data_IF_233698922859
#
_entry.id   IF_233698922859
#
_cell.length_a   1.000
_cell.length_b   1.000
_cell.length_c   1.000
_cell.angle_alpha   90.00
_cell.angle_beta   90.00
_cell.angle_gamma   90.00
#
_symmetry.space_group_name_H-M   'P 1'
#
loop_
_entity.id
_entity.type
_entity.pdbx_description
1 polymer ?
#
# COMPACT_ATOMS: atom_id res chain seq x y z
N UNK A 1 -23.42 25.03 2.36
CA UNK A 1 -22.83 24.87 1.18
C UNK A 1 -21.40 24.15 1.43
N UNK A 2 -21.08 22.79 2.25
CA UNK A 2 -19.83 21.87 2.21
C UNK A 2 -18.58 23.01 1.54
N UNK A 3 -17.49 23.29 2.24
CA UNK A 3 -15.98 24.36 1.95
C UNK A 3 -15.77 23.25 0.71
N UNK A 4 -15.66 23.09 -0.57
CA UNK A 4 -15.38 22.20 -1.61
C UNK A 4 -13.81 22.17 -1.43
N UNK A 5 -13.05 22.94 -1.15
CA UNK A 5 -11.52 22.95 -0.66
C UNK A 5 -11.12 22.27 0.54
N UNK A 6 -12.00 22.60 1.43
CA UNK A 6 -11.77 21.35 2.61
C UNK A 6 -11.68 19.97 2.46
N UNK A 7 -10.82 19.63 3.66
CA UNK A 7 -10.79 17.95 3.56
C UNK A 7 -11.31 17.75 4.88
N UNK A 8 -12.67 17.35 4.77
CA UNK A 8 -13.59 16.66 6.14
C UNK A 8 -12.72 15.23 6.61
N UNK A 9 -12.66 15.28 8.15
CA UNK A 9 -12.25 14.31 8.22
C UNK A 9 -13.55 13.40 9.14
N UNK A 10 -14.10 12.11 8.39
CA UNK A 10 -15.50 11.31 8.92
C UNK A 10 -14.85 11.12 10.89
N UNK A 11 -15.70 11.29 11.43
CA UNK A 11 -16.32 10.77 13.07
C UNK A 11 -15.49 9.38 13.13
N UNK A 12 -16.41 8.54 12.28
CA UNK A 12 -16.48 6.84 12.08
C UNK A 12 -15.08 6.57 11.85
N UNK A 13 -13.85 7.18 11.58
CA UNK A 13 -12.85 6.57 11.55
C UNK A 13 -12.13 6.25 12.59
N UNK A 14 -11.36 5.46 12.32
CA UNK A 14 -10.69 4.70 13.51
C UNK A 14 -8.96 5.57 13.08
N UNK A 15 -8.58 5.93 14.70
CA UNK A 15 -7.55 7.27 14.73
C UNK A 15 -6.45 6.27 14.29
N UNK A 16 -6.17 5.43 14.94
CA UNK A 16 -5.00 4.46 15.18
C UNK A 16 -5.02 3.46 13.52
N UNK A 17 -6.11 3.62 12.77
CA UNK A 17 -5.58 3.17 11.46
C UNK A 17 -5.10 4.49 10.55
N UNK A 18 -5.57 5.61 11.01
CA UNK A 18 -5.50 6.67 10.20
C UNK A 18 -3.77 6.81 10.53
N UNK A 19 -3.28 6.51 11.80
CA UNK A 19 -2.01 7.03 12.29
C UNK A 19 -1.39 5.71 11.40
N UNK A 20 -1.71 4.60 10.87
CA UNK A 20 -0.68 3.61 10.36
C UNK A 20 -0.81 4.23 8.98
N UNK A 21 -1.76 4.89 7.78
CA UNK A 21 -1.64 5.39 7.01
C UNK A 21 -0.58 6.32 7.00
N UNK A 22 -0.78 7.18 7.76
CA UNK A 22 0.38 8.58 7.89
C UNK A 22 1.86 7.95 7.66
N UNK A 23 2.15 7.35 8.84
CA UNK A 23 3.15 6.48 8.69
C UNK A 23 3.64 5.80 7.97
N UNK A 24 2.50 5.30 6.82
CA UNK A 24 2.97 4.43 5.84
C UNK A 24 3.20 5.31 4.66
N UNK A 25 2.67 6.26 4.00
CA UNK A 25 3.20 7.22 3.10
C UNK A 25 4.07 8.55 3.36
N UNK A 26 4.52 8.59 4.76
CA UNK A 26 5.41 9.24 5.41
C UNK A 26 6.72 7.98 4.86
N UNK A 27 6.60 6.64 4.99
CA UNK A 27 7.56 6.04 5.03
C UNK A 27 7.94 6.28 3.52
N UNK A 28 6.78 6.30 2.21
CA UNK A 28 7.56 5.90 0.79
C UNK A 28 7.78 7.21 0.44
N UNK A 29 6.97 8.40 0.99
CA UNK A 29 7.22 10.07 0.42
C UNK A 29 9.13 9.66 0.85
N UNK A 30 9.82 9.44 1.94
CA UNK A 30 10.77 9.49 2.73
C UNK A 30 11.71 8.71 1.77
N UNK A 31 11.60 7.89 1.79
CA UNK A 31 12.21 6.74 0.69
C UNK A 31 12.94 7.04 -0.71
N UNK A 32 11.84 7.43 -1.76
CA UNK A 32 11.91 8.34 -1.84
C UNK A 32 12.80 9.80 -2.19
N UNK A 33 12.64 10.45 -1.12
CA UNK A 33 13.40 11.86 -1.03
C UNK A 33 14.88 11.34 -0.66
N UNK A 34 15.02 10.56 -0.02
CA UNK A 34 15.88 10.07 0.87
C UNK A 34 17.82 10.50 -0.07
N UNK A 35 17.41 10.12 -1.30
CA UNK A 35 18.67 10.56 -2.16
C UNK A 35 18.94 12.06 -2.01
N UNK A 36 18.27 12.81 -1.46
CA UNK A 36 18.63 14.35 -1.60
C UNK A 36 19.38 14.82 -0.27
N UNK A 37 19.59 13.65 0.44
CA UNK A 37 20.04 13.92 1.53
C UNK A 37 21.69 13.10 2.07
N UNK A 38 21.87 12.59 0.73
CA UNK A 38 23.01 11.95 0.67
C UNK A 38 24.04 12.82 0.30
N UNK A 39 25.64 12.80 1.11
CA UNK A 39 26.64 13.43 1.62
C UNK A 39 26.26 15.04 2.15
N UNK A 40 24.84 15.13 2.64
CA UNK A 40 24.46 16.11 3.76
C UNK A 40 24.31 15.67 5.37
N UNK A 41 24.23 17.02 5.82
CA UNK A 41 24.47 16.55 7.22
C UNK A 41 23.31 15.78 8.09
N UNK A 42 22.29 15.61 7.43
CA UNK A 42 20.85 14.75 7.34
C UNK A 42 21.02 13.45 6.86
N UNK A 43 22.69 12.95 6.12
CA UNK A 43 22.56 11.66 5.84
C UNK A 43 22.33 10.63 6.53
N UNK A 44 22.43 11.09 8.18
CA UNK A 44 22.24 9.85 9.39
C UNK A 44 20.79 9.67 9.04
N UNK A 45 19.97 10.48 8.68
CA UNK A 45 18.34 10.21 8.75
C UNK A 45 17.96 9.21 7.27
N UNK A 46 18.84 8.84 6.53
CA UNK A 46 18.90 8.23 5.32
C UNK A 46 17.84 6.74 5.75
N UNK A 47 19.07 6.44 6.32
CA UNK A 47 19.13 4.59 7.09
C UNK A 47 17.79 4.24 8.59
N UNK A 48 17.00 5.06 8.52
CA UNK A 48 16.29 5.24 9.57
C UNK A 48 15.64 3.84 9.35
N UNK A 49 15.67 2.54 10.49
CA UNK A 49 14.91 1.42 10.52
C UNK A 49 13.36 1.59 10.30
N UNK A 50 13.08 2.15 8.90
CA UNK A 50 11.07 2.07 9.19
C UNK A 50 10.59 0.65 8.36
N UNK A 51 9.52 0.46 8.49
CA UNK A 51 9.14 -0.17 7.86
C UNK A 51 8.89 -0.14 6.55
N UNK A 52 8.60 -1.05 5.14
CA UNK A 52 8.23 -0.87 3.66
C UNK A 52 6.76 0.07 3.60
N UNK A 53 6.45 1.54 3.50
CA UNK A 53 5.06 1.86 3.98
C UNK A 53 4.09 1.09 2.71
N UNK A 54 4.62 0.26 2.04
CA UNK A 54 3.67 -0.65 1.16
C UNK A 54 2.97 -1.52 1.77
N UNK A 55 3.74 -2.12 2.80
CA UNK A 55 3.55 -3.51 3.32
C UNK A 55 1.87 -2.75 4.10
N UNK A 56 2.55 -1.90 4.91
CA UNK A 56 1.56 -0.96 5.80
C UNK A 56 0.28 -1.30 5.08
N UNK A 57 0.22 -0.48 4.06
CA UNK A 57 -0.59 -0.52 2.70
C UNK A 57 -1.75 -1.79 2.17
N UNK A 58 -0.69 -2.89 1.97
CA UNK A 58 -1.45 -3.78 1.79
C UNK A 58 -2.12 -4.69 2.54
N UNK A 59 -1.34 -4.69 4.22
CA UNK A 59 -2.27 -5.37 5.34
C UNK A 59 -2.99 -4.61 5.66
N UNK A 60 -3.55 -2.97 5.76
CA UNK A 60 -4.41 -2.29 5.65
C UNK A 60 -5.56 -2.85 4.79
N UNK A 61 -5.25 -2.62 3.51
CA UNK A 61 -6.84 -2.96 2.39
C UNK A 61 -6.93 -4.13 2.70
N UNK A 62 -6.09 -5.45 3.15
CA UNK A 62 -6.55 -6.75 3.49
C UNK A 62 -7.71 -6.87 4.78
N UNK A 63 -7.46 -6.14 6.29
CA UNK A 63 -7.54 -5.99 7.19
C UNK A 63 -9.18 -5.50 7.15
N UNK A 64 -9.20 -4.33 6.44
CA UNK A 64 -10.73 -3.23 5.89
C UNK A 64 -11.70 -4.24 5.00
N UNK A 65 -11.04 -4.99 4.33
CA UNK A 65 -12.02 -5.38 2.91
C UNK A 65 -12.14 -7.22 3.52
N UNK A 66 -11.62 -7.50 4.19
CA UNK A 66 -11.63 -8.66 5.13
C UNK A 66 -12.56 -8.34 6.26
N UNK A 67 -12.76 -7.80 7.02
CA UNK A 67 -13.37 -7.43 7.63
C UNK A 67 -14.91 -7.05 7.28
N UNK A 68 -15.35 -6.07 5.99
CA UNK A 68 -16.32 -6.06 5.54
C UNK A 68 -16.98 -7.26 4.97
N UNK A 69 -16.41 -8.02 4.23
CA UNK A 69 -16.90 -9.32 3.53
C UNK A 69 -17.64 -10.32 4.71
N UNK A 70 -16.55 -10.17 5.48
CA UNK A 70 -16.84 -11.10 6.70
C UNK A 70 -18.18 -11.11 7.55
N UNK A 71 -18.08 -9.74 7.90
CA UNK A 71 -19.21 -9.21 8.80
C UNK A 71 -21.00 -9.21 7.91
N UNK A 72 -20.81 -8.91 6.29
CA UNK A 72 -21.59 -9.14 5.28
C UNK A 72 -22.05 -10.36 5.81
N UNK A 73 -20.85 -11.74 5.36
CA UNK A 73 -21.41 -13.26 4.77
C UNK A 73 -22.22 -13.25 6.11
N UNK A 74 -21.83 -13.33 7.56
CA UNK A 74 -22.49 -13.93 8.62
C UNK A 74 -23.57 -13.02 8.80
N UNK A 75 -24.06 -11.68 8.57
CA UNK A 75 -25.22 -10.75 8.99
C UNK A 75 -26.12 -11.87 7.59
N UNK A 76 -25.64 -12.47 6.40
CA UNK A 76 -26.99 -12.91 5.06
C UNK A 76 -26.69 -14.47 5.27
N UNK A 77 -26.23 -14.99 6.34
CA UNK A 77 -26.60 -16.72 6.06
C UNK A 77 -25.43 -16.92 5.00
N UNK A 78 -24.34 -16.55 5.26
CA UNK A 78 -23.22 -16.97 3.92
C UNK A 78 -23.02 -16.77 2.71
N UNK A 79 -24.34 -15.73 2.18
CA UNK A 79 -24.88 -15.71 0.81
C UNK A 79 -24.07 -14.16 0.30
N UNK A 80 -23.18 -14.33 -0.56
CA UNK A 80 -22.70 -12.94 -1.43
C UNK A 80 -24.08 -12.91 -2.29
N UNK A 81 -24.68 -12.04 -2.35
CA UNK A 81 -25.51 -11.33 -3.80
C UNK A 81 -24.96 -10.60 -4.36
N UNK A 82 -25.09 -10.98 -5.89
CA UNK A 82 -24.40 -10.22 -7.53
C UNK A 82 -24.49 -8.95 -6.93
N UNK A 83 -25.50 -8.32 -6.19
CA UNK A 83 -25.40 -6.46 -6.19
C UNK A 83 -24.45 -5.97 -4.87
N UNK A 84 -24.18 -6.94 -4.16
CA UNK A 84 -23.03 -6.91 -3.00
C UNK A 84 -21.88 -6.75 -3.69
N UNK A 85 -21.53 -7.57 -4.72
CA UNK A 85 -19.89 -7.74 -5.45
C UNK A 85 -20.11 -6.22 -6.45
N UNK A 86 -20.92 -6.18 -7.21
CA UNK A 86 -21.55 -4.90 -7.97
C UNK A 86 -21.14 -3.89 -7.56
N UNK A 87 -21.69 -3.31 -6.51
CA UNK A 87 -21.79 -2.43 -5.64
C UNK A 87 -19.86 -2.24 -5.16
N UNK A 88 -19.34 -3.54 -4.43
CA UNK A 88 -17.80 -3.20 -4.44
C UNK A 88 -17.07 -2.79 -5.38
N UNK A 89 -17.34 -3.53 -6.63
CA UNK A 89 -16.34 -3.16 -7.72
C UNK A 89 -16.65 -1.93 -8.12
N UNK A 90 -17.98 -1.35 -8.28
CA UNK A 90 -18.16 0.06 -8.51
C UNK A 90 -17.69 0.90 -7.70
N UNK A 91 -17.44 0.48 -6.31
CA UNK A 91 -16.60 1.70 -5.27
C UNK A 91 -15.73 1.52 -5.38
N UNK A 92 -15.07 0.50 -5.44
CA UNK A 92 -13.29 -0.02 -5.71
C UNK A 92 -12.87 0.76 -6.83
N UNK A 93 -13.29 0.83 -7.97
CA UNK A 93 -12.65 1.40 -8.82
C UNK A 93 -13.11 2.91 -9.29
N UNK A 94 -14.41 3.41 -8.47
CA UNK A 94 -14.10 4.81 -8.67
C UNK A 94 -13.31 5.24 -7.60
N UNK A 95 -12.91 4.57 -6.74
CA UNK A 95 -11.94 4.91 -5.24
C UNK A 95 -10.44 5.23 -6.12
N UNK A 96 -10.15 4.32 -7.06
CA UNK A 96 -8.97 4.04 -7.68
C UNK A 96 -8.48 4.08 -9.49
N UNK A 97 -9.43 4.09 -9.48
CA UNK A 97 -8.68 4.31 -11.38
C UNK A 97 -8.75 5.85 -11.87
N UNK A 98 -9.47 6.91 -11.17
CA UNK A 98 -9.91 7.96 -11.66
C UNK A 98 -8.03 8.58 -11.13
N UNK A 99 -7.78 8.74 -10.15
CA UNK A 99 -6.83 9.05 -9.96
C UNK A 99 -4.82 8.13 -10.66
N UNK A 100 -5.13 7.32 -10.45
CA UNK A 100 -4.43 6.72 -11.05
C UNK A 100 -4.35 6.70 -12.36
N UNK A 101 -5.62 6.82 -13.17
CA UNK A 101 -5.43 6.84 -14.74
C UNK A 101 -5.03 8.42 -14.94
N UNK A 102 -5.27 9.16 -14.01
CA UNK A 102 -4.94 10.34 -14.59
C UNK A 102 -3.63 10.55 -14.54
N UNK A 103 -3.05 10.63 -13.33
CA UNK A 103 -1.36 10.23 -13.23
C UNK A 103 -0.32 9.27 -14.22
N UNK A 104 -1.27 8.56 -14.75
CA UNK A 104 -0.76 6.99 -15.86
C UNK A 104 -0.57 8.48 -16.97
N UNK A 105 -1.78 8.71 -17.09
CA UNK A 105 -1.64 9.89 -18.50
C UNK A 105 -0.79 10.91 -17.93
N UNK A 106 -0.25 11.68 -17.20
CA UNK A 106 0.66 12.50 -17.06
C UNK A 106 1.89 11.78 -17.08
N UNK A 107 2.48 10.65 -16.40
CA UNK A 107 3.52 9.99 -16.72
C UNK A 107 3.95 9.94 -18.19
N UNK A 108 3.25 9.43 -19.09
CA UNK A 108 2.91 9.05 -20.22
C UNK A 108 3.00 10.50 -21.18
N UNK A 109 2.20 11.33 -20.66
CA UNK A 109 2.87 12.71 -21.36
C UNK A 109 4.08 13.30 -20.97
N UNK A 110 4.58 13.18 -19.79
CA UNK A 110 6.09 13.82 -19.02
C UNK A 110 7.15 12.49 -20.06
N UNK A 111 7.04 11.55 -20.28
CA UNK A 111 8.16 10.79 -20.90
C UNK A 111 7.74 11.09 -22.48
N UNK A 112 6.57 10.91 -23.04
CA UNK A 112 6.47 11.55 -24.30
C UNK A 112 7.28 12.89 -24.66
N UNK A 113 6.87 13.69 -23.95
CA UNK A 113 7.66 15.45 -24.22
C UNK A 113 9.14 15.64 -23.15
N UNK A 114 9.68 14.37 -23.32
CA UNK A 114 11.30 14.21 -22.48
C UNK A 114 11.13 14.82 -21.72
N UNK A 115 10.25 15.10 -20.98
CA UNK A 115 10.83 15.83 -19.58
C UNK A 115 11.27 14.84 -18.56
N UNK A 116 10.48 13.83 -18.24
CA UNK A 116 11.38 12.77 -17.19
C UNK A 116 11.82 11.54 -18.55
N UNK A 117 12.59 10.68 -17.81
CA UNK A 117 13.00 9.75 -18.71
C UNK A 117 11.86 8.15 -18.36
N UNK A 118 12.00 7.82 -19.46
CA UNK A 118 10.85 6.38 -19.32
C UNK A 118 10.86 5.81 -20.69
N UNK A 119 10.61 4.28 -20.74
CA UNK A 119 10.55 3.20 -21.90
C UNK A 119 9.63 3.12 -22.39
N UNK A 120 8.65 3.80 -22.75
CA UNK A 120 6.76 3.18 -23.11
C UNK A 120 6.91 2.17 -24.29
N UNK A 121 8.13 1.82 -25.00
CA UNK A 121 8.01 0.91 -26.05
C UNK A 121 8.16 -0.47 -25.57
N UNK A 122 9.29 -0.59 -24.21
CA UNK A 122 9.62 -1.57 -23.49
C UNK A 122 8.22 -1.85 -22.83
N UNK A 123 7.59 -1.02 -22.18
CA UNK A 123 6.47 -1.33 -21.17
C UNK A 123 5.08 -0.63 -21.62
N UNK A 124 4.46 -1.19 -22.30
CA UNK A 124 3.18 -0.27 -23.38
C UNK A 124 2.51 0.12 -22.46
N UNK A 125 1.93 1.16 -22.54
CA UNK A 125 0.82 1.93 -21.60
C UNK A 125 -0.40 0.68 -21.37
N UNK A 126 -0.98 0.11 -21.97
CA UNK A 126 -2.10 -0.83 -21.80
C UNK A 126 -2.07 -1.63 -20.45
N UNK A 127 -0.71 -2.11 -20.69
CA UNK A 127 -0.24 -3.40 -19.36
C UNK A 127 -0.44 -2.37 -18.37
N UNK A 128 0.10 -1.02 -18.09
CA UNK A 128 -0.46 -0.54 -16.78
C UNK A 128 -1.62 0.07 -16.86
N UNK A 129 -2.77 0.35 -17.75
CA UNK A 129 -4.25 0.86 -17.62
C UNK A 129 -5.03 -0.46 -17.29
N UNK A 130 -4.24 -1.95 -17.07
CA UNK A 130 -5.10 -3.09 -17.28
C UNK A 130 -4.53 -3.80 -15.66
N UNK A 131 -3.58 -3.09 -15.46
CA UNK A 131 -2.53 -4.20 -13.82
C UNK A 131 -2.11 -5.13 -14.61
N UNK A 132 -1.58 -5.47 -15.79
CA UNK A 132 -0.76 -6.42 -15.83
C UNK A 132 0.14 -6.32 -16.09
N UNK A 133 0.88 -5.05 -15.26
CA UNK A 133 2.58 -5.03 -16.00
C UNK A 133 3.69 -5.66 -15.32
N UNK A 134 3.29 -6.16 -13.90
CA UNK A 134 4.07 -6.64 -12.69
C UNK A 134 3.11 -7.83 -12.49
N UNK A 135 2.46 -9.03 -13.28
CA UNK A 135 1.58 -10.17 -12.59
C UNK A 135 3.43 -11.11 -12.12
N UNK A 136 3.96 -11.56 -12.94
CA UNK A 136 4.45 -12.62 -12.77
C UNK A 136 5.93 -12.22 -13.21
N UNK A 137 6.45 -11.27 -14.23
CA UNK A 137 7.73 -10.53 -14.26
C UNK A 137 7.28 -9.32 -13.88
N UNK A 138 8.71 -9.10 -13.88
CA UNK A 138 9.06 -7.66 -13.11
C UNK A 138 8.83 -6.43 -14.20
N UNK A 139 8.48 -5.27 -14.15
CA UNK A 139 8.93 -3.86 -15.09
C UNK A 139 9.86 -3.12 -14.36
N UNK A 140 10.63 -2.17 -15.17
CA UNK A 140 11.31 -0.81 -15.01
C UNK A 140 11.29 -0.04 -16.32
N UNK A 141 11.22 1.64 -15.56
CA UNK A 141 11.49 2.34 -16.71
C UNK A 141 10.77 3.01 -17.16
N UNK A 142 9.52 2.87 -16.63
CA UNK A 142 8.01 3.65 -16.95
C UNK A 142 7.42 3.49 -15.65
N UNK A 143 6.97 4.76 -14.85
CA UNK A 143 5.84 4.46 -13.88
C UNK A 143 6.55 3.59 -12.80
N UNK A 144 7.33 3.10 -12.48
CA UNK A 144 7.74 2.08 -11.66
C UNK A 144 7.55 1.72 -10.26
N UNK A 145 6.98 2.97 -9.69
CA UNK A 145 6.27 3.28 -8.19
C UNK A 145 4.76 2.17 -8.07
N UNK A 146 3.94 2.48 -9.58
CA UNK A 146 2.59 1.73 -9.63
C UNK A 146 2.90 0.63 -9.36
N UNK A 147 4.22 -0.34 -9.20
CA UNK A 147 3.87 -1.82 -9.11
C UNK A 147 2.76 -2.38 -8.08
N UNK A 148 2.66 -1.68 -7.05
CA UNK A 148 2.20 -2.38 -6.01
C UNK A 148 0.63 -1.85 -6.04
N UNK A 149 0.14 -1.28 -7.28
CA UNK A 149 -1.24 -1.04 -7.69
C UNK A 149 -2.00 -2.42 -8.04
N UNK A 150 -0.93 -3.03 -9.26
CA UNK A 150 -1.95 -4.09 -9.60
C UNK A 150 -1.81 -5.40 -8.20
N UNK A 151 -1.01 -5.46 -6.84
CA UNK A 151 -1.34 -6.24 -6.14
C UNK A 151 -2.38 -6.09 -5.31
N UNK A 152 -2.86 -4.88 -4.94
CA UNK A 152 -4.09 -4.82 -4.79
C UNK A 152 -5.09 -4.65 -5.44
N UNK A 153 -5.06 -4.35 -6.70
CA UNK A 153 -6.24 -4.51 -8.06
C UNK A 153 -6.73 -5.91 -8.09
N UNK A 154 -5.62 -6.64 -8.63
CA UNK A 154 -6.02 -8.34 -8.54
C UNK A 154 -6.32 -8.81 -7.42
N UNK A 155 -6.42 -8.55 -6.03
CA UNK A 155 -7.10 -8.50 -4.79
C UNK A 155 -8.58 -8.42 -5.02
N UNK A 156 -8.22 -7.13 -5.05
CA UNK A 156 -10.00 -6.60 -5.06
C UNK A 156 -11.05 -7.64 -6.06
N UNK A 157 -10.31 -8.12 -7.36
CA UNK A 157 -11.01 -8.91 -8.37
C UNK A 157 -11.17 -9.93 -7.52
N UNK A 158 -10.30 -11.26 -7.44
CA UNK A 158 -10.38 -11.96 -6.61
C UNK A 158 -10.79 -12.11 -6.01
N UNK A 159 -10.66 -11.65 -4.70
CA UNK A 159 -10.65 -11.99 -2.94
C UNK A 159 -12.55 -12.03 -3.44
N UNK A 160 -13.39 -11.05 -3.55
CA UNK A 160 -14.95 -11.51 -3.37
C UNK A 160 -15.64 -12.75 -3.96
N UNK A 161 -14.77 -12.96 -5.44
CA UNK A 161 -15.09 -14.74 -6.28
C UNK A 161 -14.89 -15.52 -5.48
N UNK A 162 -13.58 -15.66 -4.67
CA UNK A 162 -13.15 -17.02 -3.61
C UNK A 162 -14.23 -16.42 -2.58
N UNK A 163 -14.66 -15.65 -2.11
CA UNK A 163 -15.24 -15.59 -0.70
C UNK A 163 -17.11 -16.33 -1.23
N UNK A 164 -17.26 -15.99 -2.66
CA UNK A 164 -18.39 -16.87 -3.67
C UNK A 164 -18.51 -18.18 -2.93
N UNK A 165 -17.42 -18.48 -4.24
CA UNK A 165 -16.99 -19.78 -4.04
C UNK A 165 -16.60 -20.39 -3.07
N UNK A 166 -15.85 -19.68 -1.93
CA UNK A 166 -15.76 -20.75 -0.73
C UNK A 166 -16.49 -20.89 0.09
N UNK A 167 -17.76 -19.95 0.25
CA UNK A 167 -18.95 -19.82 1.10
C UNK A 167 -19.76 -20.93 0.66
N UNK A 168 -19.32 -21.20 -0.86
CA UNK A 168 -20.75 -22.58 -0.70
C UNK A 168 -20.75 -23.91 0.11
N UNK A 169 -19.07 -24.03 0.13
CA UNK A 169 -18.34 -25.25 0.94
C UNK A 169 -18.36 -25.59 1.88
N UNK A 170 -17.90 -24.04 2.95
CA UNK A 170 -17.88 -24.00 4.64
C UNK A 170 -17.69 -22.57 4.41
N UNK A 171 -18.60 -22.17 6.19
CA UNK A 171 -18.39 -20.83 6.85
C UNK A 171 -16.94 -20.30 6.70
N UNK A 172 -16.77 -18.96 6.54
CA UNK A 172 -15.84 -18.07 6.46
C UNK A 172 -14.38 -18.23 7.64
N UNK A 173 -14.91 -18.69 9.10
CA UNK A 173 -14.43 -19.32 10.00
C UNK A 173 -13.77 -20.09 9.31
N UNK A 174 -13.57 -20.96 8.89
CA UNK A 174 -13.41 -22.56 8.81
C UNK A 174 -12.24 -22.22 7.35
N UNK A 175 -12.83 -21.49 6.36
CA UNK A 175 -11.92 -20.99 5.13
C UNK A 175 -10.83 -20.32 4.47
N UNK A 176 -11.11 -19.19 5.73
CA UNK A 176 -10.46 -17.69 5.80
C UNK A 176 -9.13 -18.72 6.40
N UNK A 177 -8.80 -19.33 6.94
CA UNK A 177 -7.08 -19.05 7.66
C UNK A 177 -6.32 -20.14 6.95
N UNK A 178 -6.98 -20.84 5.95
CA UNK A 178 -6.61 -21.72 4.87
C UNK A 178 -6.25 -21.31 3.71
N UNK A 179 -7.14 -20.06 3.37
CA UNK A 179 -7.11 -19.05 2.23
C UNK A 179 -5.95 -18.06 2.20
N UNK A 180 -6.00 -17.54 3.22
CA UNK A 180 -4.20 -17.04 3.62
C UNK A 180 -3.23 -17.78 3.90
N UNK A 181 -3.17 -18.74 4.16
CA UNK A 181 -2.11 -19.92 4.62
C UNK A 181 -1.71 -20.23 3.14
N UNK A 182 -2.36 -20.54 2.21
CA UNK A 182 -2.53 -20.72 0.68
C UNK A 182 -1.55 -19.45 0.12
N UNK A 183 -2.00 -18.23 -0.11
CA UNK A 183 -1.24 -17.16 -0.71
C UNK A 183 0.31 -16.84 0.18
N UNK A 184 0.53 -17.26 1.40
CA UNK A 184 1.65 -17.21 1.97
C UNK A 184 2.45 -18.41 1.87
N UNK A 185 2.16 -19.33 1.30
CA UNK A 185 2.61 -20.52 0.32
C UNK A 185 3.32 -20.25 -1.07
N UNK A 186 2.09 -19.94 -1.54
CA UNK A 186 2.04 -19.37 -2.97
C UNK A 186 3.58 -18.16 -2.98
N UNK A 187 3.26 -16.99 -2.14
CA UNK A 187 4.45 -16.51 -2.68
C UNK A 187 5.80 -16.75 -2.14
N UNK A 188 5.67 -17.31 -1.01
CA UNK A 188 7.02 -17.64 -0.83
C UNK A 188 7.46 -18.91 -1.67
N UNK A 189 6.79 -19.90 -2.53
CA UNK A 189 7.70 -20.64 -3.08
C UNK A 189 7.33 -20.16 -4.94
N UNK A 190 6.56 -19.09 -5.26
CA UNK A 190 7.39 -17.97 -5.99
C UNK A 190 8.03 -17.29 -6.11
N UNK A 191 8.62 -16.91 -4.74
CA UNK A 191 9.94 -16.07 -4.70
C UNK A 191 11.47 -17.37 -4.46
N UNK A 192 11.01 -18.33 -4.54
CA UNK A 192 12.00 -19.41 -4.74
C UNK A 192 12.34 -19.78 -5.66
N UNK A 193 11.06 -20.13 -6.78
CA UNK A 193 11.50 -20.24 -8.79
C UNK A 193 12.12 -19.00 -8.86
N UNK A 194 11.87 -17.89 -8.21
CA UNK A 194 12.77 -16.55 -9.02
C UNK A 194 14.06 -16.65 -8.69
N UNK A 195 14.48 -17.04 -7.25
CA UNK A 195 15.93 -16.84 -7.13
C UNK A 195 16.83 -17.18 -8.20
N UNK A 196 16.85 -17.86 -8.84
CA UNK A 196 18.04 -17.36 -9.41
C UNK A 196 17.88 -16.66 -10.46
N UNK A 197 17.41 -15.40 -10.92
CA UNK A 197 17.39 -14.07 -11.17
C UNK A 197 17.90 -13.11 -10.17
N UNK A 198 18.19 -13.15 -8.88
CA UNK A 198 18.04 -12.58 -8.13
C UNK A 198 19.69 -12.26 -7.87
N UNK A 199 20.65 -11.63 -8.90
CA UNK A 199 22.47 -11.57 -9.17
C UNK A 199 22.39 -10.06 -7.81
N UNK A 200 22.08 -9.56 -8.03
CA UNK A 200 22.23 -7.60 -7.19
C UNK A 200 20.95 -7.17 -6.38
N UNK A 201 21.23 -6.02 -5.98
CA UNK A 201 19.97 -5.49 -5.51
C UNK A 201 19.40 -5.19 -6.21
N UNK A 202 19.20 -4.55 -7.24
CA UNK A 202 18.08 -4.20 -8.29
C UNK A 202 17.59 -5.23 -8.79
N UNK A 203 17.67 -6.77 -8.80
CA UNK A 203 17.09 -7.82 -9.47
C UNK A 203 16.41 -8.18 -8.53
N UNK A 204 16.88 -8.45 -6.88
CA UNK A 204 16.17 -8.41 -5.64
C UNK A 204 14.46 -7.52 -5.26
N UNK A 205 15.01 -6.16 -6.10
CA UNK A 205 13.95 -5.14 -5.74
C UNK A 205 12.62 -5.20 -6.99
N UNK A 206 13.32 -5.98 -8.03
CA UNK A 206 12.13 -6.18 -9.60
C UNK A 206 11.67 -7.36 -9.34
N UNK A 207 12.05 -8.61 -8.62
CA UNK A 207 11.77 -9.70 -8.70
C UNK A 207 10.94 -10.01 -7.34
N UNK A 208 11.74 -9.83 -6.09
CA UNK A 208 10.85 -10.29 -5.06
C UNK A 208 9.94 -9.38 -4.87
N UNK A 209 10.28 -7.45 -4.79
CA UNK A 209 9.59 -7.08 -3.80
C UNK A 209 8.22 -6.22 -4.73
N UNK A 210 8.50 -6.23 -6.25
CA UNK A 210 7.80 -5.85 -6.94
C UNK A 210 7.09 -6.31 -8.21
N UNK A 211 6.33 -7.57 -8.17
CA UNK A 211 5.65 -8.72 -8.31
C UNK A 211 4.44 -9.41 -7.42
N UNK A 212 3.17 -8.91 -8.49
CA UNK A 212 2.22 -9.21 -7.87
C UNK A 212 2.29 -10.58 -6.80
N UNK A 213 3.02 -11.91 -7.68
CA UNK A 213 2.50 -13.07 -6.97
C UNK A 213 3.65 -12.77 -6.17
N UNK A 214 4.89 -12.38 -5.37
CA UNK A 214 5.60 -12.46 -4.71
C UNK A 214 5.22 -11.97 -3.29
N UNK A 215 4.02 -11.30 -3.06
CA UNK A 215 3.83 -9.67 -2.76
C UNK A 215 2.10 -9.69 -1.97
N UNK A 216 1.30 -10.54 -2.62
CA UNK A 216 0.06 -11.06 -2.61
C UNK A 216 -0.01 -11.33 -0.95
N UNK A 217 0.57 -12.58 -0.71
CA UNK A 217 0.42 -12.43 0.98
C UNK A 217 0.13 -11.45 1.66
N UNK A 218 1.09 -10.29 1.52
CA UNK A 218 0.85 -9.44 2.63
C UNK A 218 -0.65 -8.78 2.69
N UNK A 219 -1.58 -8.79 2.24
CA UNK A 219 -2.97 -8.40 2.04
C UNK A 219 -3.57 -9.57 2.42
N UNK A 220 -3.66 -10.68 2.24
CA UNK A 220 -4.08 -11.88 3.17
C UNK A 220 -3.39 -12.48 4.60
N UNK A 221 -2.41 -11.84 5.11
CA UNK A 221 -2.10 -11.64 6.39
C UNK A 221 -3.07 -10.24 6.78
N UNK A 222 -3.28 -9.39 6.38
CA UNK A 222 -4.46 -8.38 6.56
C UNK A 222 -5.62 -9.18 6.76
N UNK A 223 -5.94 -9.80 5.88
CA UNK A 223 -7.74 -10.69 5.84
C UNK A 223 -7.47 -11.71 7.30
N UNK A 224 -6.23 -12.42 7.53
CA UNK A 224 -6.27 -12.79 8.91
C UNK A 224 -6.32 -12.04 9.80
N UNK A 225 -6.04 -10.92 10.10
CA UNK A 225 -5.70 -9.81 11.26
C UNK A 225 -7.57 -9.61 11.50
N UNK A 226 -8.25 -9.70 10.34
CA UNK A 226 -9.53 -9.08 10.41
C UNK A 226 -10.45 -10.48 10.53
N UNK A 227 -10.00 -11.76 10.41
CA UNK A 227 -10.72 -12.82 11.13
C UNK A 227 -10.33 -13.08 11.96
N UNK A 228 -9.11 -12.80 12.87
CA UNK A 228 -8.84 -12.98 14.34
C UNK A 228 -9.56 -11.97 14.90
N UNK A 229 -10.03 -10.54 14.38
CA UNK A 229 -10.84 -9.38 15.27
C UNK A 229 -11.96 -10.16 15.45
N UNK A 230 -12.79 -10.77 14.42
CA UNK A 230 -14.28 -10.83 14.32
C UNK A 230 -14.47 -12.13 14.86
N UNK A 231 -13.89 -13.08 14.85
CA UNK A 231 -14.18 -14.61 15.46
C UNK A 231 -13.52 -14.72 16.96
N UNK A 232 -12.40 -14.25 17.23
CA UNK A 232 -11.62 -13.90 18.92
C UNK A 232 -11.48 -12.29 18.99
N UNK A 233 -12.97 -11.54 19.47
CA UNK A 233 -12.70 -10.46 19.64
C UNK A 233 -12.25 -10.11 21.17
N UNK A 234 -12.65 -10.96 22.01
CA UNK A 234 -11.28 -10.96 23.66
C UNK A 234 -10.17 -11.13 23.54
N UNK A 235 -9.77 -12.05 22.96
CA UNK A 235 -8.57 -12.39 22.39
C UNK A 235 -7.71 -11.47 21.96
N UNK A 236 -8.25 -10.65 20.64
CA UNK A 236 -7.55 -9.43 19.81
C UNK A 236 -7.94 -8.19 21.23
N UNK A 237 -8.64 -8.22 22.19
CA UNK A 237 -8.38 -7.22 22.78
C UNK A 237 -7.58 -7.03 23.85
N UNK A 238 -7.44 -8.44 24.13
CA UNK A 238 -6.63 -8.75 25.77
C UNK A 238 -4.82 -9.13 25.41
N UNK A 239 -4.70 -9.34 23.93
CA UNK A 239 -3.33 -9.16 23.65
C UNK A 239 -2.74 -8.41 23.10
N UNK A 240 -3.51 -7.73 22.53
CA UNK A 240 -2.96 -5.96 21.86
C UNK A 240 -1.83 -5.68 21.81
N UNK A 241 -1.46 -5.75 23.09
CA UNK A 241 0.09 -4.61 23.43
C UNK A 241 1.24 -5.84 22.93
N UNK A 242 1.02 -6.71 23.46
CA UNK A 242 1.65 -7.94 23.43
C UNK A 242 2.13 -8.29 22.16
N UNK A 243 0.99 -8.33 21.46
CA UNK A 243 1.27 -8.84 19.88
C UNK A 243 2.05 -7.20 19.47
N UNK A 244 1.89 -6.27 19.35
CA UNK A 244 2.06 -4.98 19.21
C UNK A 244 3.70 -5.05 19.27
N UNK A 245 4.35 -5.08 20.97
CA UNK A 245 5.29 -5.61 21.25
C UNK A 245 6.49 -6.50 20.48
N UNK A 246 5.49 -7.48 20.64
CA UNK A 246 5.77 -8.98 19.75
C UNK A 246 6.27 -8.43 17.82
N UNK A 247 5.47 -7.51 17.23
CA UNK A 247 5.35 -6.99 16.14
C UNK A 247 6.70 -6.07 16.07
N UNK A 248 7.00 -5.19 16.84
CA UNK A 248 8.51 -4.47 16.76
C UNK A 248 9.70 -5.24 16.71
N UNK A 249 9.28 -6.59 17.92
CA UNK A 249 10.86 -7.04 18.28
C UNK A 249 11.00 -8.19 16.83
N UNK A 250 9.89 -8.33 16.14
CA UNK A 250 9.92 -8.97 14.98
C UNK A 250 10.26 -8.49 13.72
N UNK A 251 10.29 -6.86 13.63
CA UNK A 251 10.40 -5.92 12.61
C UNK A 251 12.10 -5.79 13.08
N UNK A 252 12.81 -5.41 14.30
CA UNK A 252 13.72 -4.87 14.76
C UNK A 252 14.78 -6.83 14.09
N UNK A 253 14.41 -7.67 14.27
CA UNK A 253 14.89 -9.14 14.51
C UNK A 253 15.18 -9.18 12.84
N UNK A 254 14.20 -8.67 11.58
CA UNK A 254 14.71 -8.45 10.40
C UNK A 254 15.51 -7.50 9.94
N UNK A 255 16.05 -6.74 10.75
CA UNK A 255 17.58 -5.33 10.59
C UNK A 255 18.27 -6.31 10.94
N UNK A 256 18.44 -6.81 12.24
CA UNK A 256 19.62 -7.42 12.53
C UNK A 256 19.97 -9.03 12.02
N UNK A 257 18.95 -9.61 11.42
CA UNK A 257 19.83 -10.71 10.77
C UNK A 257 19.73 -10.46 8.99
N UNK A 258 21.12 -10.85 9.02
CA UNK A 258 22.02 -10.50 7.61
C UNK A 258 20.95 -11.00 6.48
N UNK A 259 21.07 -9.88 6.15
CA UNK A 259 20.00 -10.08 4.59
C UNK A 259 21.70 -10.19 2.75
N UNK A 260 21.75 -11.32 3.29
CA UNK A 260 23.04 -12.01 1.97
C UNK A 260 21.98 -12.09 0.77
N UNK A 261 22.19 -11.87 -0.61
CA UNK A 261 21.46 -12.05 -1.35
C UNK A 261 21.86 -13.84 -1.62
N UNK A 262 20.43 -14.27 -2.60
CA UNK A 262 20.58 -15.56 -2.72
C UNK A 262 20.37 -16.59 -1.11
N UNK A 263 20.18 -15.98 -0.09
CA UNK A 263 19.76 -16.64 0.99
C UNK A 263 18.63 -16.75 1.13
N UNK A 264 18.19 -18.66 1.41
CA UNK A 264 16.75 -18.92 1.69
C UNK A 264 16.14 -17.63 2.68
N UNK A 265 17.01 -17.33 3.49
CA UNK A 265 16.11 -16.57 4.29
C UNK A 265 15.57 -14.76 3.90
N UNK A 266 16.42 -14.28 2.73
CA UNK A 266 16.25 -13.22 2.43
C UNK A 266 15.49 -13.24 0.97
N UNK A 267 15.47 -14.35 0.32
CA UNK A 267 14.64 -14.07 -0.71
C UNK A 267 13.20 -15.02 -0.56
N UNK A 268 13.12 -15.71 0.31
CA UNK A 268 11.96 -16.60 0.80
C UNK A 268 10.90 -15.78 1.93
N UNK A 269 11.78 -15.86 3.07
CA UNK A 269 11.57 -15.52 4.07
C UNK A 269 11.47 -13.90 4.68
N UNK A 270 12.07 -13.31 4.56
CA UNK A 270 12.32 -12.01 5.08
C UNK A 270 11.07 -10.88 4.84
N UNK A 271 10.24 -11.03 3.76
CA UNK A 271 9.44 -10.36 3.00
C UNK A 271 8.05 -10.67 3.90
N UNK A 272 7.91 -11.63 4.14
CA UNK A 272 6.37 -12.39 4.68
C UNK A 272 6.64 -12.18 6.17
N UNK A 273 8.29 -12.00 7.02
CA UNK A 273 8.32 -11.60 8.31
C UNK A 273 8.05 -10.33 8.32
N UNK A 274 8.70 -9.55 7.04
CA UNK A 274 8.16 -8.27 7.47
C UNK A 274 6.81 -7.64 7.35
N UNK A 275 6.47 -8.35 6.57
CA UNK A 275 4.80 -8.14 6.44
C UNK A 275 3.80 -8.73 7.99
N UNK A 276 4.24 -10.17 8.14
CA UNK A 276 3.59 -10.29 10.16
C UNK A 276 3.94 -9.76 10.90
N UNK A 277 5.31 -8.90 10.91
CA UNK A 277 5.21 -7.91 12.00
C UNK A 277 4.58 -6.43 11.79
N UNK A 278 4.41 -5.94 10.91
CA UNK A 278 3.13 -4.77 10.53
C UNK A 278 1.73 -5.57 10.92
N UNK A 279 1.15 -6.80 10.91
CA UNK A 279 0.15 -7.47 11.04
C UNK A 279 -0.10 -7.17 12.41
N UNK A 280 0.82 -7.61 13.09
CA UNK A 280 0.47 -7.89 14.96
C UNK A 280 0.89 -6.08 15.41
N UNK A 281 1.07 -5.35 14.40
CA UNK A 281 0.93 -3.95 15.19
C UNK A 281 -0.96 -3.56 15.23
N UNK A 282 -1.87 -3.94 14.05
CA UNK A 282 -3.06 -3.95 14.11
C UNK A 282 -3.91 -3.85 15.28
N UNK A 283 -3.72 -5.41 16.20
CA UNK A 283 -4.83 -5.17 17.26
C UNK A 283 -4.87 -4.02 17.99
N UNK A 284 -3.60 -3.40 18.99
CA UNK A 284 -3.80 -2.21 19.79
C UNK A 284 -3.80 -1.19 18.73
N UNK A 285 -3.80 -1.09 17.42
CA UNK A 285 -3.86 0.35 16.90
C UNK A 285 -5.36 0.68 16.47
N UNK A 286 -6.29 -0.53 16.46
CA UNK A 286 -7.87 -0.72 16.13
C UNK A 286 -8.50 -0.37 17.10
N UNK A 287 -8.07 -0.05 18.64
CA UNK A 287 -8.57 0.59 19.74
C UNK A 287 -8.57 2.10 19.72
N UNK A 288 -7.56 2.74 19.50
CA UNK A 288 -7.18 3.56 19.41
C UNK A 288 -8.29 4.38 18.34
N UNK A 289 -9.72 4.52 18.97
CA UNK A 289 -10.91 5.03 18.17
C UNK A 289 -10.74 6.51 17.70
N UNK A 290 -10.21 7.67 18.31
CA UNK A 290 -10.50 8.89 18.39
C UNK A 290 -9.60 9.57 18.92
N UNK A 291 -9.25 11.05 18.22
CA UNK A 291 -8.29 12.07 19.36
C UNK A 291 -8.80 13.45 19.60
N UNK A 292 -8.37 13.99 20.27
CA UNK A 292 -8.49 15.07 20.99
C UNK A 292 -7.65 16.23 20.24
N UNK A 293 -6.76 16.41 19.50
CA UNK A 293 -5.50 17.64 19.83
C UNK A 293 -5.82 17.77 18.00
N UNK A 294 -5.26 19.40 17.49
CA UNK A 294 -4.96 19.35 16.54
C UNK A 294 -3.75 18.48 15.48
N UNK A 295 -2.93 17.91 16.51
CA UNK A 295 -2.43 16.94 15.44
C UNK A 295 -2.46 15.63 15.12
N UNK A 296 -3.48 15.15 15.74
CA UNK A 296 -4.25 13.53 15.66
C UNK A 296 -5.25 14.59 14.57
N UNK A 297 -5.93 15.61 14.08
CA UNK A 297 -6.70 15.95 13.12
C UNK A 297 -5.73 16.44 12.22
N UNK A 298 -4.49 16.88 11.84
CA UNK A 298 -3.57 16.84 10.72
C UNK A 298 -3.04 15.26 10.55
N UNK A 299 -2.36 14.60 11.52
CA UNK A 299 -2.78 13.00 11.34
C UNK A 299 -4.17 12.30 10.07
N UNK A 300 -4.99 12.68 10.45
CA UNK A 300 -5.74 12.06 9.74
C UNK A 300 -6.00 12.68 8.10
N UNK A 301 -5.96 14.13 8.05
CA UNK A 301 -6.09 14.54 7.15
C UNK A 301 -4.74 13.71 5.68
N UNK A 302 -3.45 13.77 6.64
CA UNK A 302 -2.67 13.16 5.53
C UNK A 302 -2.63 11.95 5.41
N UNK A 303 -3.31 11.07 6.56
CA UNK A 303 -4.22 9.85 6.15
C UNK A 303 -5.23 9.85 4.88
N UNK A 304 -5.67 10.85 4.95
CA UNK A 304 -7.15 11.00 3.69
C UNK A 304 -6.14 11.15 2.49
N UNK A 305 -5.25 11.88 2.46
CA UNK A 305 -4.02 12.37 1.35
C UNK A 305 -3.45 11.38 0.59
N UNK A 306 -2.92 10.73 2.12
CA UNK A 306 -1.99 9.24 1.52
C UNK A 306 -1.99 8.60 0.22
N UNK A 307 -3.10 8.67 -0.69
CA UNK A 307 -3.45 7.72 -1.76
C UNK A 307 -2.97 8.83 -2.90
N UNK A 308 -3.31 9.68 -2.95
CA UNK A 308 -2.65 10.98 -3.56
C UNK A 308 -1.16 11.20 -4.02
N UNK A 309 -0.86 11.36 -2.43
CA UNK A 309 0.61 11.39 -2.00
C UNK A 309 1.40 10.23 -2.87
N UNK A 310 1.19 9.23 -2.61
CA UNK A 310 2.15 7.59 -3.04
C UNK A 310 1.67 7.82 -4.68
N UNK A 311 0.79 8.62 -5.28
CA UNK A 311 0.68 8.46 -6.94
C UNK A 311 1.41 9.39 -6.93
N UNK A 312 1.88 10.32 -6.46
CA UNK A 312 2.28 11.72 -6.73
C UNK A 312 4.19 12.19 -6.45
N UNK A 313 4.21 11.29 -5.51
CA UNK A 313 5.86 11.88 -4.79
C UNK A 313 6.89 11.41 -5.85
N UNK A 314 6.94 10.24 -6.70
CA UNK A 314 7.86 9.60 -7.20
C UNK A 314 8.34 11.41 -8.76
N UNK A 315 6.76 10.57 -9.29
CA UNK A 315 7.16 12.16 -10.09
C UNK A 315 7.50 13.59 -9.50
N UNK A 316 6.72 14.03 -8.85
CA UNK A 316 7.39 15.45 -8.38
C UNK A 316 9.43 14.75 -7.97
N UNK A 317 9.72 13.86 -7.06
CA UNK A 317 10.92 13.91 -7.59
C UNK A 317 11.85 14.04 -8.89
N UNK A 318 11.17 13.17 -10.12
CA UNK A 318 11.86 12.34 -11.03
C UNK A 318 11.72 13.96 -12.18
N UNK A 319 10.50 14.99 -11.91
CA UNK A 319 10.73 15.97 -12.47
C UNK A 319 11.29 17.03 -12.15
N UNK A 320 11.62 17.52 -11.03
CA UNK A 320 12.47 17.98 -9.82
C UNK A 320 14.14 17.76 -10.32
N UNK A 321 14.07 16.51 -10.54
CA UNK A 321 15.48 16.16 -11.11
C UNK A 321 16.17 16.88 -12.39
N UNK A 322 14.97 16.66 -13.33
CA UNK A 322 14.53 17.35 -14.70
C UNK A 322 15.09 18.87 -14.68
N UNK A 323 13.77 19.55 -14.48
CA UNK A 323 13.44 20.64 -14.14
C UNK A 323 14.71 21.80 -13.38
N UNK A 324 15.33 20.81 -12.43
CA UNK A 324 16.13 21.66 -11.50
C UNK A 324 17.14 21.47 -10.99
N UNK A 325 18.44 20.12 -11.49
CA UNK A 325 19.69 19.20 -11.54
C UNK A 325 20.43 20.18 -9.89
N UNK A 326 20.89 21.00 -10.98
CA UNK A 326 21.83 21.96 -9.94
C UNK A 326 21.62 22.36 -8.47
N UNK A 327 19.87 22.48 -8.40
CA UNK A 327 19.37 22.77 -6.80
C UNK A 327 19.67 21.77 -6.48
N UNK A 328 18.56 20.67 -6.77
CA UNK A 328 18.56 19.03 -6.18
C UNK A 328 20.07 18.64 -5.74
N UNK A 329 20.71 19.05 -6.69
CA UNK A 329 22.63 18.44 -6.27
C UNK A 329 23.50 19.66 -4.98
N UNK A 330 23.00 20.74 -5.14
CA UNK A 330 23.88 21.74 -4.06
C UNK A 330 23.21 22.04 -3.11
N UNK A 331 21.78 21.77 -3.17
CA UNK A 331 21.22 22.39 -2.05
C UNK A 331 20.08 20.88 -1.51
N UNK A 332 20.42 19.99 -1.22
CA UNK A 332 20.06 18.53 -1.02
C UNK A 332 19.13 18.95 0.21
N UNK A 333 19.77 19.84 1.06
CA UNK A 333 18.29 19.64 2.66
C UNK A 333 17.49 20.38 2.15
N UNK A 334 17.56 21.44 1.77
CA UNK A 334 16.15 23.09 1.22
C UNK A 334 15.68 21.83 -0.21
N UNK A 335 16.15 21.43 -1.48
CA UNK A 335 15.34 20.39 -1.97
C UNK A 335 14.47 19.74 -1.41
N UNK A 336 14.96 18.93 -0.54
CA UNK A 336 14.21 17.90 0.58
C UNK A 336 12.76 18.45 1.24
N UNK A 337 13.44 19.74 1.62
CA UNK A 337 11.97 20.46 2.38
C UNK A 337 11.27 20.69 0.77
N UNK A 338 11.30 21.17 -0.25
CA UNK A 338 10.58 21.82 -1.59
C UNK A 338 9.96 20.31 -1.62
N UNK A 339 10.41 19.24 -1.96
CA UNK A 339 10.26 17.87 -2.48
C UNK A 339 9.10 17.80 -1.65
N UNK A 340 9.06 17.97 -0.38
CA UNK A 340 8.02 17.79 0.66
C UNK A 340 6.93 18.71 1.09
N UNK A 341 7.18 19.71 0.25
CA UNK A 341 6.02 21.25 -0.02
C UNK A 341 4.88 20.47 -1.14
N UNK A 342 5.95 20.64 -1.42
CA UNK A 342 5.40 20.19 -3.52
C UNK A 342 4.84 19.08 -3.70
N UNK A 343 5.46 17.61 -3.08
CA UNK A 343 4.26 16.42 -2.64
C UNK A 343 2.97 16.68 -2.00
N UNK A 344 2.99 17.18 -1.29
CA UNK A 344 1.50 18.35 -0.39
C UNK A 344 0.86 18.73 -1.07
N UNK A 345 1.45 19.41 -1.68
CA UNK A 345 0.59 20.78 -2.55
C UNK A 345 0.05 19.95 -3.66
N UNK A 346 0.78 19.29 -4.73
CA UNK A 346 0.43 18.42 -5.67
C UNK A 346 -0.59 17.49 -5.15
N UNK A 347 -0.78 16.89 -4.53
CA UNK A 347 -1.18 15.75 -3.68
C UNK A 347 -2.81 16.37 -3.29
N UNK A 348 -3.14 17.59 -2.63
CA UNK A 348 -4.04 18.27 -2.20
C UNK A 348 -4.83 18.29 -3.60
N UNK A 349 -3.82 19.08 -4.66
CA UNK A 349 -4.80 19.34 -6.10
C UNK A 349 -5.41 18.10 -6.78
N UNK A 350 -4.79 17.27 -6.89
CA UNK A 350 -5.03 15.62 -7.03
C UNK A 350 -6.37 15.44 -6.57
N UNK A 351 -6.40 15.36 -4.86
CA UNK A 351 -7.49 14.73 -4.14
C UNK A 351 -8.59 16.03 -4.30
N UNK A 352 -8.65 17.23 -4.24
CA UNK A 352 -9.79 18.16 -4.46
C UNK A 352 -10.10 18.05 -5.84
N UNK A 353 -9.55 18.28 -6.90
CA UNK A 353 -9.86 18.41 -8.51
C UNK A 353 -10.34 16.51 -9.24
N UNK A 354 -9.39 15.47 -8.65
CA UNK A 354 -9.54 14.42 -9.37
C UNK A 354 -10.59 13.32 -8.13
N UNK A 355 -9.77 13.42 -6.88
CA UNK A 355 -10.47 12.15 -5.83
C UNK A 355 -11.39 12.32 -5.43
N UNK A 356 -11.91 13.52 -4.69
CA UNK A 356 -13.44 14.13 -4.80
C UNK A 356 -14.20 14.17 -5.23
N UNK A 357 -14.74 14.54 -6.24
CA UNK A 357 -15.78 14.30 -7.39
C UNK A 357 -15.95 12.90 -6.89
N UNK A 358 -15.33 11.77 -7.40
CA UNK A 358 -15.36 10.37 -7.77
C UNK A 358 -15.70 9.55 -6.23
N UNK A 359 -15.02 10.17 -5.33
CA UNK A 359 -15.88 9.68 -3.82
C UNK A 359 -16.86 10.24 -3.42
N UNK A 360 -17.36 11.16 -3.96
CA UNK A 360 -19.00 11.70 -3.71
C UNK A 360 -19.72 11.01 -5.03
N UNK A 361 -19.20 10.39 -6.12
CA UNK A 361 -20.13 9.56 -6.74
C UNK A 361 -20.21 8.30 -6.27
N UNK A 362 -19.36 7.74 -5.65
CA UNK A 362 -19.38 6.54 -4.98
C UNK A 362 -20.54 6.40 -3.75
N UNK A 363 -20.50 7.56 -3.14
CA UNK A 363 -21.34 7.27 -1.83
C UNK A 363 -22.96 7.26 -2.36
N UNK A 364 -23.02 7.76 -3.62
CA UNK A 364 -24.28 7.77 -4.03
C UNK A 364 -24.74 6.22 -5.18
N UNK A 365 -23.70 5.12 -4.84
CA UNK A 365 -23.50 4.04 -4.96
C UNK A 365 -24.63 3.01 -3.84
N UNK A 366 -25.72 2.64 -4.03
CA UNK A 366 -26.25 1.71 -2.78
C UNK A 366 -25.78 0.21 -2.70
#
# INVERSE_FOLDING_TARGET
>A
MKNFLSIEVDRKRVFGLDLLRAVAIFCVVQGHGERLLFDTALDRFTDLPVPHGVDIFFIMSGFLIGKSFISYLESHNNRLGRQKILTFYARTALRILPNYLFILLVNYLLVHFQVIVGNTKAFPIWRFATFTQNLFTPFWDFYWESWSLPVQWWFYIFFPLFFVLLSRFAQPKKYIPWLCLFFVVFSITFRLSMADHVTNRFSYDVWMRKTVASRIENIYIGVLAAWLMHYFPKQWKRYGILCFILGIALFAATRIIPRNLGSFYHNAVYLTISALSVGLWVPLLTRWKSYKTAVGGFISRISILSYAMFLTNSLVILTMDTVCPQFMHHHGVLAYGVYWIVVLAVSYLLHILVEKPFVQLRERIK
#
